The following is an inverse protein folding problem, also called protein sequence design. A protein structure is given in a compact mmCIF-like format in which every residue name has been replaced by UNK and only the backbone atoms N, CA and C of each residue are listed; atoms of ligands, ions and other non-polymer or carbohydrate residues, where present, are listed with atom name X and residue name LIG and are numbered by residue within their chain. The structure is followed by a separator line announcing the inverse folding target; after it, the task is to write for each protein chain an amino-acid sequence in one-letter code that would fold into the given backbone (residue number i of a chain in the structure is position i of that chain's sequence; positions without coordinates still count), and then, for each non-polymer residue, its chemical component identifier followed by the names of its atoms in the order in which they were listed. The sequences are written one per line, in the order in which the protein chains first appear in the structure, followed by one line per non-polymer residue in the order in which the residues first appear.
data_IF_984471200662
#
_entry.id   IF_984471200662
#
_cell.length_a   1.000
_cell.length_b   1.000
_cell.length_c   1.000
_cell.angle_alpha   90.00
_cell.angle_beta   90.00
_cell.angle_gamma   90.00
#
_symmetry.space_group_name_H-M   'P 1'
#
loop_
_entity.id
_entity.type
_entity.pdbx_description
1 polymer ?
#
# COMPACT_ATOMS: atom_id res chain seq x y z
N UNK A 1 8.69 2.26 -6.00
CA UNK A 1 8.43 3.22 -5.65
C UNK A 1 9.09 2.86 -4.19
N UNK A 2 8.35 2.13 -3.74
CA UNK A 2 8.60 1.37 -2.11
C UNK A 2 10.08 1.02 -1.78
N UNK A 3 10.33 -0.29 -2.68
CA UNK A 3 11.53 -0.79 -2.64
C UNK A 3 12.76 0.21 -2.69
N UNK A 4 13.03 1.63 -3.77
CA UNK A 4 14.28 2.05 -2.63
C UNK A 4 13.95 3.22 -2.06
N UNK A 5 12.48 3.57 -1.26
CA UNK A 5 12.63 4.20 -0.47
C UNK A 5 13.13 3.38 1.02
N UNK A 6 12.73 2.03 1.01
CA UNK A 6 13.31 1.25 1.85
C UNK A 6 14.74 0.85 1.45
N UNK A 7 15.61 0.90 0.54
CA UNK A 7 16.80 0.92 0.31
C UNK A 7 17.59 1.79 0.80
N UNK A 8 17.23 3.38 0.69
CA UNK A 8 17.69 4.21 1.23
C UNK A 8 17.53 3.91 2.53
N UNK A 9 16.42 4.14 3.54
CA UNK A 9 16.49 4.23 4.93
C UNK A 9 17.61 3.22 5.54
N UNK A 10 17.26 2.02 4.98
CA UNK A 10 18.34 1.35 5.09
C UNK A 10 19.73 1.13 5.66
N UNK A 11 20.65 2.14 4.32
CA UNK A 11 21.94 2.60 4.34
C UNK A 11 21.70 3.60 5.78
N UNK A 12 21.55 4.29 6.32
CA UNK A 12 21.36 5.11 7.56
C UNK A 12 21.32 4.43 9.06
N UNK A 13 22.04 5.38 9.60
CA UNK A 13 22.24 4.90 10.97
C UNK A 13 21.20 4.41 11.67
N UNK A 14 21.13 3.13 12.44
CA UNK A 14 19.80 3.19 12.72
C UNK A 14 19.24 4.53 14.51
N UNK A 15 20.20 4.57 14.36
CA UNK A 15 19.97 5.98 15.84
C UNK A 15 19.47 7.16 15.36
N UNK A 16 20.01 7.35 14.02
CA UNK A 16 19.47 8.89 13.35
C UNK A 16 18.20 8.81 13.90
N UNK A 17 17.32 9.96 14.19
CA UNK A 17 15.90 10.63 14.19
C UNK A 17 15.13 10.61 12.65
N UNK A 18 15.61 11.01 12.08
CA UNK A 18 14.83 11.50 10.36
C UNK A 18 14.88 9.66 9.92
N UNK A 19 15.50 8.74 10.72
CA UNK A 19 15.29 7.69 9.98
C UNK A 19 14.16 6.99 10.58
N UNK A 20 14.15 7.10 11.81
CA UNK A 20 12.82 6.48 12.67
C UNK A 20 11.90 7.63 12.23
N UNK A 21 11.65 8.87 12.21
CA UNK A 21 10.04 9.47 11.95
C UNK A 21 9.75 8.64 10.41
N UNK A 22 11.10 8.77 9.43
CA UNK A 22 10.48 8.73 8.13
C UNK A 22 9.99 7.37 8.28
N UNK A 23 10.71 5.50 8.80
CA UNK A 23 10.37 4.51 9.02
C UNK A 23 8.80 4.30 9.68
N UNK A 24 8.70 5.35 10.28
CA UNK A 24 7.41 5.07 11.06
C UNK A 24 5.98 5.72 10.12
N UNK A 25 6.61 6.67 9.05
CA UNK A 25 5.39 7.53 8.78
C UNK A 25 5.12 6.65 7.42
N UNK A 26 6.71 5.99 6.62
CA UNK A 26 6.25 5.08 6.02
C UNK A 26 4.95 3.86 6.26
N UNK A 27 5.36 2.86 7.27
CA UNK A 27 4.79 1.62 7.86
C UNK A 27 3.08 2.29 8.25
N UNK A 28 3.44 3.31 8.68
CA UNK A 28 1.92 3.72 8.82
C UNK A 28 0.64 4.14 7.37
N UNK A 29 1.64 5.15 6.57
CA UNK A 29 0.94 5.00 5.25
C UNK A 29 0.69 3.22 4.87
N UNK A 30 1.66 2.84 4.72
CA UNK A 30 1.38 1.10 3.80
C UNK A 30 0.50 0.51 4.91
N UNK A 31 0.10 0.87 6.29
CA UNK A 31 -0.52 0.24 6.79
C UNK A 31 -2.27 0.68 6.59
N UNK A 32 -2.24 1.88 6.45
CA UNK A 32 -3.54 2.57 6.34
C UNK A 32 -4.05 2.36 4.99
N UNK A 33 -3.42 2.19 4.12
CA UNK A 33 -3.80 2.08 2.74
C UNK A 33 -3.87 0.51 2.26
N UNK A 34 -3.80 -0.55 3.66
CA UNK A 34 -3.91 -2.08 3.63
C UNK A 34 -2.98 -2.70 2.49
N UNK A 35 -2.10 -2.47 2.49
CA UNK A 35 -0.73 -2.85 2.05
C UNK A 35 0.03 -3.90 2.82
N UNK A 36 0.40 -3.52 4.00
CA UNK A 36 0.41 -4.57 4.52
C UNK A 36 -0.27 -4.35 6.04
N UNK A 37 -0.14 -5.76 6.42
CA UNK A 37 -1.00 -5.96 7.75
C UNK A 37 -0.95 -5.63 9.53
N UNK A 38 0.93 -5.09 9.48
CA UNK A 38 1.44 -4.88 10.58
C UNK A 38 2.95 -4.14 10.12
N UNK A 39 3.03 -2.78 11.48
CA UNK A 39 3.98 -2.08 11.29
C UNK A 39 5.33 -2.25 11.96
N UNK A 40 5.83 -3.37 12.13
CA UNK A 40 6.73 -3.97 13.39
C UNK A 40 8.16 -3.56 12.33
N UNK A 41 8.31 -3.80 10.59
CA UNK A 41 9.27 -4.09 10.01
C UNK A 41 9.46 -3.78 8.61
N UNK A 42 10.48 -2.58 8.80
CA UNK A 42 10.79 -3.00 7.18
C UNK A 42 11.07 -3.96 6.33
N UNK A 43 11.55 -5.06 6.70
CA UNK A 43 11.84 -5.93 6.26
C UNK A 43 9.76 -6.69 5.44
N UNK A 44 9.13 -6.09 6.07
CA UNK A 44 8.52 -6.63 5.11
C UNK A 44 7.95 -5.68 3.56
N UNK A 45 8.45 -4.51 4.00
CA UNK A 45 7.96 -3.61 2.69
C UNK A 45 9.62 -3.96 1.67
N UNK A 46 10.34 -5.04 1.82
CA UNK A 46 10.61 -5.73 0.55
C UNK A 46 9.93 -6.58 0.26
N UNK A 47 9.13 -7.13 0.79
CA UNK A 47 8.59 -8.64 0.27
C UNK A 47 6.94 -8.46 -0.85
N UNK A 48 7.08 -6.83 -0.66
CA UNK A 48 5.82 -6.13 -1.36
C UNK A 48 6.23 -6.48 -2.87
N UNK A 49 4.96 -6.86 -3.93
CA UNK A 49 4.88 -6.91 -4.97
C UNK A 49 3.96 -5.75 -5.76
N UNK A 50 3.91 -5.77 -6.87
CA UNK A 50 3.37 -4.52 -7.52
C UNK A 50 1.63 -5.10 -7.33
N UNK A 51 1.31 -5.93 -7.26
CA UNK A 51 0.11 -6.64 -6.93
C UNK A 51 -0.87 -6.41 -6.06
N UNK A 52 0.23 -6.32 -4.73
CA UNK A 52 0.01 -5.98 -3.39
C UNK A 52 -1.05 -4.47 -3.43
N UNK A 53 -0.54 -3.24 -4.22
CA UNK A 53 -1.12 -2.55 -4.58
C UNK A 53 -2.33 -2.72 -5.29
N UNK A 54 -1.87 -3.47 -6.46
CA UNK A 54 -3.30 -3.42 -7.73
C UNK A 54 -4.68 -3.82 -7.02
N UNK A 55 -4.67 -4.64 -6.24
CA UNK A 55 -5.47 -5.24 -4.97
C UNK A 55 -6.22 -4.27 -4.12
N UNK A 56 -5.78 -3.71 -3.60
CA UNK A 56 -6.14 -2.22 -2.87
C UNK A 56 -6.90 -0.75 -3.96
N UNK A 57 -6.67 -1.01 -5.01
CA UNK A 57 -7.27 0.17 -5.66
C UNK A 57 -8.88 -0.29 -5.28
N UNK A 58 -9.71 0.95 -5.65
CA UNK A 58 -11.14 0.86 -5.38
C UNK A 58 -11.95 0.20 -6.52
N UNK A 59 -12.02 0.04 -7.78
CA UNK A 59 -11.92 -0.81 -8.48
C UNK A 59 -12.34 -2.77 -8.36
N UNK A 60 -11.11 -3.01 -7.93
CA UNK A 60 -10.53 -4.05 -7.46
C UNK A 60 -11.22 -4.50 -6.09
N UNK A 61 -11.68 -3.94 -4.87
CA UNK A 61 -12.00 -3.61 -4.17
C UNK A 61 -13.66 -4.20 -4.07
N UNK A 62 -14.00 -3.34 -4.95
CA UNK A 62 -15.84 -3.80 -5.05
C UNK A 62 -15.78 -4.48 -6.04
N UNK A 63 -14.86 -5.15 -7.01
CA UNK A 63 -15.21 -6.48 -7.33
C UNK A 63 -15.03 -7.89 -6.34
N UNK A 64 -13.83 -7.70 -5.23
CA UNK A 64 -13.70 -8.69 -4.50
C UNK A 64 -14.96 -8.75 -3.35
N UNK A 65 -15.50 -7.68 -3.27
CA UNK A 65 -16.54 -7.36 -2.02
C UNK A 65 -18.11 -7.88 -2.84
N UNK A 66 -17.99 -8.48 -4.25
CA UNK A 66 -19.47 -8.46 -4.71
C UNK A 66 -19.94 -7.57 -5.02
N UNK A 67 -19.59 -6.31 -5.01
CA UNK A 67 -20.25 -5.30 -5.77
C UNK A 67 -20.77 -5.02 -7.26
N UNK A 68 -19.69 -5.66 -7.93
CA UNK A 68 -19.42 -5.95 -9.06
C UNK A 68 -19.05 -7.16 -9.52
N UNK A 69 -19.83 -7.63 -10.78
CA UNK A 69 -19.24 -9.34 -11.23
C UNK A 69 -17.59 -8.98 -12.32
N UNK A 70 -17.76 -7.49 -12.69
CA UNK A 70 -16.54 -7.72 -13.94
C UNK A 70 -15.73 -6.24 -13.36
N UNK A 71 -14.23 -6.14 -13.67
CA UNK A 71 -13.45 -5.09 -13.14
C UNK A 71 -13.89 -4.17 -13.92
N UNK A 72 -14.32 -4.07 -15.21
CA UNK A 72 -14.86 -3.04 -16.28
C UNK A 72 -16.20 -2.09 -16.09
N UNK A 73 -17.19 -3.54 -15.37
CA UNK A 73 -18.33 -3.06 -14.52
C UNK A 73 -18.08 -1.82 -13.20
N UNK A 74 -17.54 -2.80 -12.75
CA UNK A 74 -16.82 -1.51 -11.27
C UNK A 74 -16.07 -0.09 -11.59
N UNK A 75 -15.55 0.21 -12.57
CA UNK A 75 -14.86 1.44 -13.21
C UNK A 75 -16.04 2.19 -13.25
N UNK A 76 -17.09 1.51 -14.40
CA UNK A 76 -17.98 2.48 -15.26
C UNK A 76 -18.63 2.93 -13.75
N UNK A 77 -19.03 2.05 -12.51
CA UNK A 77 -19.97 2.41 -11.67
C UNK A 77 -19.27 3.70 -10.51
N UNK A 78 -17.76 3.60 -10.79
CA UNK A 78 -17.02 5.03 -10.13
C UNK A 78 -17.18 5.96 -11.22
N UNK A 79 -17.10 5.91 -12.18
CA UNK A 79 -16.97 7.21 -13.37
C UNK A 79 -18.66 7.48 -13.03
N UNK A 80 -19.57 6.93 -13.26
CA UNK A 80 -20.77 7.50 -12.74
C UNK A 80 -21.50 7.45 -11.78
N UNK A 81 -20.77 8.50 -10.47
CA UNK A 81 -20.76 8.59 -9.28
C UNK A 81 -21.89 7.60 -8.96
N UNK A 82 -21.78 5.87 -8.79
CA UNK A 82 -22.74 5.73 -7.82
C UNK A 82 -21.93 4.93 -6.99
N UNK A 83 -20.55 5.25 -6.57
CA UNK A 83 -19.44 5.23 -5.28
C UNK A 83 -19.21 6.49 -5.22
#
# INVERSE_FOLDING_TARGET
MTPKLVNILKQMDAREPFRIEMTDALLEKLYNIGVISERKSLALCEKLSVSSFCRRRLSTVLVRLKFAEHLKEAVTYIEQRHV
#
